data_IF_098443195234
#
_entry.id   IF_098443195234
#
_cell.length_a   1.000
_cell.length_b   1.000
_cell.length_c   1.000
_cell.angle_alpha   90.00
_cell.angle_beta   90.00
_cell.angle_gamma   90.00
#
_symmetry.space_group_name_H-M   'P 1'
#
loop_
_entity.id
_entity.type
_entity.pdbx_description
1 polymer ?
#
# COMPACT_ATOMS: atom_id res chain seq x y z
N UNK A 1 0.15 -8.10 2.43
CA UNK A 1 -1.06 -8.32 3.11
C UNK A 1 -2.32 -8.58 2.02
N UNK A 2 -3.22 -9.60 2.91
CA UNK A 2 -3.98 -9.52 1.71
C UNK A 2 -5.24 -8.86 2.47
N UNK A 3 -5.93 -8.33 1.16
CA UNK A 3 -7.50 -7.98 1.90
C UNK A 3 -8.76 -8.01 0.83
N UNK A 4 -9.73 -8.48 1.03
CA UNK A 4 -10.66 -8.90 -0.02
C UNK A 4 -11.44 -7.93 0.29
N UNK A 5 -11.91 -7.55 -1.23
CA UNK A 5 -13.18 -6.42 -1.95
C UNK A 5 -14.45 -6.57 -1.14
N UNK A 6 -15.48 -6.00 -1.34
CA UNK A 6 -16.69 -5.81 -0.70
C UNK A 6 -17.34 -7.51 -1.36
N UNK A 7 -16.92 -7.80 -2.53
CA UNK A 7 -17.26 -8.64 -3.53
C UNK A 7 -16.08 -10.02 -2.92
N UNK A 8 -15.54 -10.10 -2.38
CA UNK A 8 -14.37 -11.01 -2.15
C UNK A 8 -13.49 -11.32 -2.60
N UNK A 9 -13.28 -10.69 -3.88
CA UNK A 9 -12.07 -10.55 -4.63
C UNK A 9 -10.86 -10.32 -3.98
N UNK A 10 -9.42 -10.81 -3.84
CA UNK A 10 -8.46 -10.48 -2.93
C UNK A 10 -7.85 -9.06 -3.96
N UNK A 11 -7.38 -8.77 -2.68
CA UNK A 11 -6.05 -7.22 -3.00
C UNK A 11 -4.87 -7.95 -2.70
N UNK A 12 -3.47 -7.88 -3.43
CA UNK A 12 -2.65 -8.39 -2.33
C UNK A 12 -1.54 -6.71 -2.20
N UNK A 13 -1.13 -6.99 -0.97
CA UNK A 13 -0.19 -5.37 -0.93
C UNK A 13 1.43 -5.97 -0.68
N UNK A 14 2.54 -6.03 -1.10
CA UNK A 14 3.55 -6.20 -0.93
C UNK A 14 4.73 -4.77 -0.42
N UNK A 15 5.30 -5.10 0.87
CA UNK A 15 6.56 -3.57 1.02
C UNK A 15 7.50 -4.33 1.21
N UNK A 16 8.53 -3.49 0.64
CA UNK A 16 9.75 -3.62 0.48
C UNK A 16 10.14 -2.47 1.32
N UNK A 17 11.04 -2.72 2.49
CA UNK A 17 11.40 -1.46 3.48
C UNK A 17 12.83 -1.15 3.43
N UNK A 18 13.86 -0.48 2.85
CA UNK A 18 15.11 -0.18 3.02
C UNK A 18 15.22 1.08 4.05
N UNK A 19 16.41 1.00 5.13
CA UNK A 19 16.89 1.76 5.78
C UNK A 19 17.74 2.37 5.67
N UNK A 20 18.74 3.61 6.15
CA UNK A 20 19.67 3.62 7.56
C UNK A 20 17.83 4.30 8.12
N UNK A 21 17.64 5.35 7.55
CA UNK A 21 16.39 6.20 8.39
C UNK A 21 14.66 5.84 7.73
N UNK A 22 14.86 4.87 7.00
CA UNK A 22 13.10 4.80 6.38
C UNK A 22 12.91 5.16 4.97
N UNK A 23 12.76 4.57 4.15
CA UNK A 23 12.31 4.82 2.95
C UNK A 23 11.55 3.06 2.14
N UNK A 24 10.26 3.03 1.74
CA UNK A 24 9.66 2.16 1.35
C UNK A 24 8.75 1.68 0.67
N UNK A 25 8.55 1.31 -0.65
CA UNK A 25 8.19 0.78 -1.40
C UNK A 25 7.07 -0.23 -1.36
N UNK A 26 5.60 0.38 -1.34
CA UNK A 26 4.23 0.01 -1.75
C UNK A 26 4.08 -0.88 -3.00
N UNK A 27 3.51 -1.91 -3.53
CA UNK A 27 2.82 -2.43 -4.63
C UNK A 27 1.52 -3.15 -4.11
N UNK A 28 0.80 -2.70 -4.75
CA UNK A 28 -0.88 -3.71 -4.95
C UNK A 28 -1.28 -4.04 -5.89
N UNK A 29 -1.39 -5.40 -5.75
CA UNK A 29 -2.03 -6.01 -6.84
C UNK A 29 -3.54 -6.02 -6.72
N UNK A 30 -4.44 -5.90 -7.56
CA UNK A 30 -6.14 -5.70 -7.41
C UNK A 30 -5.83 -6.26 -8.81
N UNK A 31 -5.24 -7.16 -9.62
CA UNK A 31 -5.47 -7.64 -11.02
C UNK A 31 -6.74 -9.26 -11.19
N UNK A 32 -7.34 -9.08 -9.93
CA UNK A 32 -8.08 -10.47 -9.29
C UNK A 32 -9.92 -9.76 -9.57
N UNK A 33 -9.56 -7.88 -8.73
CA UNK A 33 -10.62 -7.54 -8.60
C UNK A 33 -11.35 -7.30 -10.12
N UNK A 34 -12.85 -7.57 -10.39
CA UNK A 34 -13.69 -7.87 -11.60
C UNK A 34 -13.89 -6.34 -11.20
N UNK A 35 -14.76 -6.11 -10.70
CA UNK A 35 -15.50 -4.74 -11.01
C UNK A 35 -15.09 -3.74 -9.99
N UNK A 36 -13.86 -3.47 -9.73
CA UNK A 36 -13.15 -2.10 -9.60
C UNK A 36 -12.19 -1.63 -10.47
N UNK A 37 -11.03 -0.86 -9.80
CA UNK A 37 -9.77 -0.86 -10.79
C UNK A 37 -8.81 -2.19 -10.82
N UNK A 38 -8.91 -2.64 -11.61
CA UNK A 38 -8.02 -3.77 -11.82
C UNK A 38 -6.78 -3.27 -12.40
N UNK A 39 -5.42 -4.14 -11.84
CA UNK A 39 -3.99 -3.67 -12.28
C UNK A 39 -3.13 -3.53 -10.87
N UNK A 40 -2.01 -3.28 -11.46
CA UNK A 40 -0.84 -2.83 -10.56
C UNK A 40 -0.88 -1.30 -9.77
N UNK A 41 -0.23 -1.54 -8.77
CA UNK A 41 -0.25 0.20 -7.99
C UNK A 41 1.21 0.05 -7.42
N UNK A 42 1.92 1.17 -7.42
CA UNK A 42 3.29 1.50 -6.96
C UNK A 42 3.26 2.99 -6.49
N UNK A 43 4.26 2.42 -4.98
CA UNK A 43 3.98 3.96 -4.64
C UNK A 43 5.42 3.73 -3.61
N UNK A 44 6.16 4.93 -3.80
CA UNK A 44 7.57 5.55 -2.92
C UNK A 44 7.19 6.18 -1.45
N UNK A 45 7.21 5.55 -0.26
CA UNK A 45 6.80 6.68 0.79
C UNK A 45 8.18 6.98 1.54
N UNK A 46 7.93 7.50 2.26
CA UNK A 46 9.34 7.78 3.54
C UNK A 46 8.73 6.90 4.71
N UNK A 47 7.91 6.21 5.02
CA UNK A 47 7.54 5.67 6.44
C UNK A 47 6.49 4.39 6.36
N UNK A 48 6.44 3.12 6.71
CA UNK A 48 5.35 2.37 6.25
C UNK A 48 4.15 3.06 7.46
N UNK A 49 2.83 2.85 6.31
CA UNK A 49 1.72 3.52 7.25
C UNK A 49 1.77 2.46 8.75
N UNK A 50 1.32 3.19 10.09
CA UNK A 50 1.34 2.10 11.34
C UNK A 50 0.25 1.21 10.77
N UNK A 51 -0.43 1.85 10.95
CA UNK A 51 -1.83 1.48 10.53
C UNK A 51 -1.81 0.92 9.48
N UNK A 52 -2.44 -0.15 8.84
CA UNK A 52 -2.44 -0.99 7.16
C UNK A 52 -3.99 -0.20 7.01
N UNK A 53 -3.93 0.85 5.98
CA UNK A 53 -4.92 1.05 5.83
C UNK A 53 -5.44 0.57 4.90
N UNK A 54 -7.09 0.42 4.50
CA UNK A 54 -7.60 -0.38 2.94
C UNK A 54 -7.36 0.03 1.99
N UNK A 55 -7.02 1.43 2.09
CA UNK A 55 -6.58 1.76 1.07
C UNK A 55 -4.89 1.70 1.44
N UNK A 56 -3.70 0.75 0.16
CA UNK A 56 -2.36 0.94 0.40
C UNK A 56 -1.93 1.81 -0.08
N UNK A 57 -1.78 3.39 0.58
CA UNK A 57 -1.01 4.40 0.09
C UNK A 57 0.21 5.06 1.29
N UNK A 58 0.61 6.36 0.83
CA UNK A 58 1.22 7.10 1.67
C UNK A 58 0.08 7.70 2.24
N UNK A 59 0.16 7.94 3.65
CA UNK A 59 -0.27 8.94 4.69
C UNK A 59 0.43 10.01 3.96
N UNK A 60 -0.33 11.54 4.15
CA UNK A 60 -0.17 12.87 3.98
C UNK A 60 1.33 13.02 4.66
N UNK A 61 2.05 13.84 2.81
CA UNK A 61 3.59 13.95 3.54
C UNK A 61 3.64 14.65 4.82
N UNK A 62 3.15 15.26 5.14
CA UNK A 62 2.76 16.32 6.50
C UNK A 62 2.90 15.24 7.63
N UNK A 63 2.21 14.07 7.46
CA UNK A 63 1.67 13.06 8.48
C UNK A 63 2.96 11.60 8.70
N UNK A 64 3.73 11.99 7.40
CA UNK A 64 4.85 11.34 7.62
C UNK A 64 5.60 11.88 8.85
N UNK A 65 6.55 10.82 9.88
CA UNK A 65 7.35 11.51 10.58
C UNK A 65 8.18 12.15 10.11
N UNK A 66 8.74 13.34 10.42
CA UNK A 66 10.11 14.11 9.96
C UNK A 66 11.07 13.16 10.41
N UNK A 67 12.04 13.65 9.52
CA UNK A 67 13.26 12.84 9.20
C UNK A 67 14.35 12.78 10.71
#
# INVERSE_FOLDING_TARGET
>A
MVQPTFEGDPITTYYRVFSTDRRVEIFTDASADRFGNAGWSHFYCWAVPLNYPPDPGCVSPTDQPDR
#
